data_IF_878669489275
#
_entry.id   IF_878669489275
#
_cell.length_a   1.000
_cell.length_b   1.000
_cell.length_c   1.000
_cell.angle_alpha   90.00
_cell.angle_beta   90.00
_cell.angle_gamma   90.00
#
_symmetry.space_group_name_H-M   'P 1'
#
loop_
_entity.id
_entity.type
_entity.pdbx_description
1 polymer ?
#
# COMPACT_ATOMS: atom_id res chain seq x y z
N UNK A 1 -17.32 16.74 35.21
CA UNK A 1 -16.95 17.89 33.84
C UNK A 1 -15.77 17.18 32.55
N UNK A 2 -15.15 16.38 33.21
CA UNK A 2 -13.69 15.45 32.16
C UNK A 2 -14.18 14.38 31.50
N UNK A 3 -15.81 13.95 31.38
CA UNK A 3 -16.14 12.65 30.88
C UNK A 3 -16.83 13.19 29.29
N UNK A 4 -17.17 14.54 29.23
CA UNK A 4 -17.64 15.12 27.93
C UNK A 4 -16.78 15.86 27.21
N UNK A 5 -15.61 15.98 27.20
CA UNK A 5 -14.73 16.01 26.44
C UNK A 5 -14.32 15.12 25.74
N UNK A 6 -13.58 13.48 26.37
CA UNK A 6 -13.65 12.74 25.57
C UNK A 6 -14.27 12.46 24.72
N UNK A 7 -15.51 11.97 25.00
CA UNK A 7 -16.75 11.56 23.99
C UNK A 7 -16.83 12.62 22.63
N UNK A 8 -16.71 13.68 23.05
CA UNK A 8 -16.78 14.61 21.58
C UNK A 8 -15.99 14.31 20.82
N UNK A 9 -14.53 14.37 21.34
CA UNK A 9 -12.98 14.30 20.66
C UNK A 9 -13.60 12.82 19.73
N UNK A 10 -13.48 11.85 20.53
CA UNK A 10 -13.98 10.34 19.94
C UNK A 10 -15.14 10.80 18.60
N UNK A 11 -16.47 11.39 18.82
CA UNK A 11 -17.44 11.26 17.70
C UNK A 11 -16.91 12.62 16.86
N UNK A 12 -15.82 13.27 16.93
CA UNK A 12 -15.16 14.16 15.98
C UNK A 12 -14.03 13.44 15.18
N UNK A 13 -13.55 12.64 16.06
CA UNK A 13 -12.53 11.45 15.10
C UNK A 13 -13.18 10.74 14.21
N UNK A 14 -14.10 10.06 14.67
CA UNK A 14 -15.07 9.22 13.92
C UNK A 14 -15.65 9.46 12.91
N UNK A 15 -15.75 11.07 12.97
CA UNK A 15 -16.61 11.78 11.51
C UNK A 15 -15.63 12.05 10.89
N UNK A 16 -14.31 12.20 10.58
CA UNK A 16 -12.93 12.18 9.83
C UNK A 16 -12.29 10.91 9.27
N UNK A 17 -13.10 9.59 9.59
CA UNK A 17 -12.82 8.41 9.11
C UNK A 17 -13.27 8.47 7.71
N UNK A 18 -12.51 8.49 6.67
CA UNK A 18 -12.90 7.98 5.35
C UNK A 18 -12.87 6.54 5.25
N UNK A 19 -14.19 5.82 4.21
CA UNK A 19 -14.30 4.63 4.37
C UNK A 19 -14.26 4.36 3.05
N UNK A 20 -13.05 3.68 2.23
CA UNK A 20 -13.08 3.52 0.62
C UNK A 20 -13.63 1.83 0.53
N UNK A 21 -15.15 1.85 -0.22
CA UNK A 21 -15.74 0.70 -0.45
C UNK A 21 -15.08 0.01 -1.23
N UNK A 22 -13.73 0.25 -2.20
CA UNK A 22 -13.04 -0.67 -2.89
C UNK A 22 -12.14 -1.25 -1.80
N UNK A 23 -11.56 -0.68 -1.27
CA UNK A 23 -10.53 -1.33 0.41
C UNK A 23 -11.23 -2.28 0.78
N UNK A 24 -13.11 -1.96 1.38
CA UNK A 24 -13.50 -3.12 2.45
C UNK A 24 -13.35 -3.76 1.50
N UNK A 25 -13.85 -4.52 0.43
CA UNK A 25 -14.04 -5.34 -0.43
C UNK A 25 -12.37 -6.55 -0.66
N UNK A 26 -11.62 -5.59 -0.96
CA UNK A 26 -10.18 -6.74 -0.94
C UNK A 26 -9.48 -6.54 0.08
N UNK A 27 -9.99 -5.90 1.27
CA UNK A 27 -9.38 -5.86 2.76
C UNK A 27 -8.91 -7.35 3.21
N UNK A 28 -9.73 -8.55 3.27
CA UNK A 28 -10.20 -9.45 4.06
C UNK A 28 -9.01 -10.51 2.89
N UNK A 29 -9.62 -10.94 1.71
CA UNK A 29 -8.25 -11.59 0.67
C UNK A 29 -6.75 -10.61 0.88
N UNK A 30 -6.79 -9.70 0.79
CA UNK A 30 -5.29 -9.20 0.97
C UNK A 30 -4.86 -9.17 2.63
N UNK A 31 -5.36 -9.20 3.39
CA UNK A 31 -5.06 -9.07 4.87
C UNK A 31 -4.31 -10.98 4.90
N UNK A 32 -4.84 -11.89 4.82
CA UNK A 32 -4.83 -13.55 4.29
C UNK A 32 -3.31 -13.77 3.73
N UNK A 33 -3.67 -13.12 2.55
CA UNK A 33 -1.44 -13.06 1.63
C UNK A 33 -0.51 -12.51 2.46
N UNK A 34 -1.42 -11.38 3.37
CA UNK A 34 -0.06 -10.54 4.33
C UNK A 34 0.35 -11.61 5.22
N UNK A 35 -0.98 -12.59 5.94
CA UNK A 35 -0.40 -12.79 7.15
C UNK A 35 0.14 -14.43 6.55
N UNK A 36 0.13 -15.04 5.70
CA UNK A 36 1.30 -16.10 4.96
C UNK A 36 2.17 -15.63 4.58
N UNK A 37 2.69 -14.49 4.09
CA UNK A 37 3.81 -13.88 3.39
C UNK A 37 4.73 -13.21 4.63
N UNK A 38 4.15 -12.59 5.36
CA UNK A 38 5.07 -11.60 6.56
C UNK A 38 5.46 -12.48 7.90
N UNK A 39 3.88 -12.97 8.06
CA UNK A 39 4.13 -14.03 9.56
C UNK A 39 3.37 -13.46 10.32
N UNK A 40 3.21 -14.01 11.91
CA UNK A 40 2.02 -13.32 12.79
C UNK A 40 3.14 -13.55 14.29
N UNK A 41 3.95 -13.92 14.08
CA UNK A 41 5.04 -14.11 15.79
C UNK A 41 5.82 -13.04 15.81
N UNK A 42 6.88 -12.79 14.64
CA UNK A 42 7.81 -11.71 14.93
C UNK A 42 7.46 -10.49 15.15
N UNK A 43 8.08 -9.48 15.52
CA UNK A 43 7.75 -7.86 15.62
C UNK A 43 8.42 -7.25 14.08
N UNK A 44 7.98 -6.39 13.29
CA UNK A 44 7.67 -6.08 11.80
C UNK A 44 7.42 -4.74 11.89
N UNK A 45 8.46 -4.73 10.93
CA UNK A 45 7.67 -2.76 10.62
C UNK A 45 7.14 -2.85 9.02
N UNK A 46 5.91 -2.40 8.71
CA UNK A 46 6.00 -1.69 7.96
C UNK A 46 5.55 -0.26 6.71
N UNK A 47 6.26 -0.30 6.04
CA UNK A 47 6.03 1.05 5.43
C UNK A 47 4.82 1.06 4.43
N UNK A 48 3.63 1.69 4.48
CA UNK A 48 2.45 1.91 3.56
C UNK A 48 2.57 2.86 2.80
N UNK A 49 2.45 3.08 1.57
CA UNK A 49 2.93 3.72 0.37
C UNK A 49 1.44 3.83 -0.20
N UNK A 50 0.92 5.25 0.06
CA UNK A 50 -0.11 5.32 -0.63
C UNK A 50 -1.67 5.18 -0.28
N UNK A 51 -1.27 5.15 1.43
CA UNK A 51 -2.43 4.30 2.63
C UNK A 51 -3.75 4.98 1.52
N UNK A 52 -4.21 6.32 1.31
CA UNK A 52 -5.50 6.57 0.58
C UNK A 52 -6.15 7.00 2.02
N UNK A 53 -7.55 6.43 2.02
CA UNK A 53 -8.28 6.74 3.20
C UNK A 53 -7.65 5.84 4.77
N UNK A 54 -6.83 5.42 4.96
CA UNK A 54 -6.80 4.56 6.26
C UNK A 54 -7.29 3.09 6.22
N UNK A 55 -8.35 2.69 5.46
CA UNK A 55 -9.23 1.72 5.50
C UNK A 55 -8.82 0.61 5.55
N UNK A 56 -7.44 0.00 4.41
CA UNK A 56 -6.54 -0.77 4.63
C UNK A 56 -5.61 -1.00 5.93
N UNK A 57 -5.10 -0.14 6.40
CA UNK A 57 -4.08 0.04 7.42
C UNK A 57 -4.59 0.08 8.61
N UNK A 58 -6.06 0.67 8.75
CA UNK A 58 -6.86 0.06 10.09
C UNK A 58 -7.36 -1.09 10.12
N UNK A 59 -7.48 -1.95 9.35
CA UNK A 59 -7.79 -3.22 9.14
C UNK A 59 -6.81 -4.25 9.44
N UNK A 60 -5.73 -3.74 9.04
CA UNK A 60 -4.57 -4.86 8.96
C UNK A 60 -3.56 -4.18 10.43
N UNK A 61 -3.81 -3.11 10.83
CA UNK A 61 -3.39 -3.03 12.15
C UNK A 61 -3.97 -3.62 13.55
N UNK A 62 -5.46 -3.73 13.22
CA UNK A 62 -6.10 -4.71 14.42
C UNK A 62 -6.00 -6.24 14.36
N UNK A 63 -5.62 -6.46 12.48
CA UNK A 63 -5.15 -8.25 12.74
C UNK A 63 -3.73 -8.83 12.51
N UNK A 64 -3.25 -7.74 12.40
CA UNK A 64 -1.10 -7.93 12.68
C UNK A 64 -1.05 -6.95 13.66
N UNK A 65 -1.07 -7.50 15.14
CA UNK A 65 -0.77 -7.06 16.11
C UNK A 65 0.96 -6.74 16.30
N UNK A 66 1.65 -7.45 15.86
CA UNK A 66 2.56 -8.00 15.74
C UNK A 66 3.69 -6.30 14.39
N UNK A 67 2.64 -5.95 14.21
CA UNK A 67 3.52 -4.89 13.06
C UNK A 67 3.27 -3.95 13.18
N UNK A 68 4.11 -2.88 13.14
CA UNK A 68 4.25 -1.46 13.54
C UNK A 68 4.22 -0.69 12.03
N UNK A 69 3.35 -0.05 11.68
CA UNK A 69 2.61 0.80 10.45
C UNK A 69 3.06 1.82 10.40
N UNK A 70 3.79 2.24 9.35
CA UNK A 70 4.04 3.45 8.72
C UNK A 70 3.29 3.84 7.77
N UNK A 71 2.04 4.76 7.84
CA UNK A 71 1.07 4.79 6.66
C UNK A 71 1.81 6.18 6.29
N UNK A 72 1.70 6.25 4.88
CA UNK A 72 1.93 7.28 4.24
C UNK A 72 0.88 7.95 2.88
N UNK A 73 0.52 8.96 2.29
CA UNK A 73 -0.10 9.51 1.49
C UNK A 73 0.58 11.04 0.79
N UNK A 74 0.61 11.04 -0.91
CA UNK A 74 1.05 12.43 -0.85
C UNK A 74 -0.22 13.58 -0.70
N UNK A 75 -0.97 12.94 -0.87
CA UNK A 75 -2.83 13.82 -0.63
C UNK A 75 -2.69 14.00 0.73
N UNK A 76 -2.72 15.12 0.95
CA UNK A 76 -2.66 15.89 2.41
C UNK A 76 -4.17 15.98 2.92
N UNK A 77 -5.21 15.54 2.44
CA UNK A 77 -6.61 15.55 2.70
C UNK A 77 -6.79 14.01 3.43
N UNK A 78 -5.96 13.36 2.88
CA UNK A 78 -6.12 11.74 3.85
C UNK A 78 -5.14 11.62 5.17
N UNK A 79 -4.63 13.05 5.89
CA UNK A 79 -4.17 12.67 7.00
C UNK A 79 -4.33 13.05 8.00
N UNK A 80 -6.01 13.79 8.26
CA UNK A 80 -6.96 13.59 9.01
C UNK A 80 -7.30 11.94 8.99
N UNK A 81 -8.06 11.34 7.80
CA UNK A 81 -8.56 9.92 7.92
C UNK A 81 -7.48 9.04 8.63
N UNK A 82 -6.50 9.09 8.09
CA UNK A 82 -5.00 8.26 8.62
C UNK A 82 -4.68 8.62 10.14
N UNK A 83 -5.25 10.04 10.18
CA UNK A 83 -5.01 9.76 12.06
C UNK A 83 -6.22 9.49 12.98
N UNK A 84 -7.57 9.07 12.21
CA UNK A 84 -8.59 8.90 12.76
C UNK A 84 -8.42 7.48 13.17
N UNK A 85 -7.60 6.71 12.32
CA UNK A 85 -7.32 5.04 11.99
C UNK A 85 -5.92 5.14 13.49
N UNK A 86 -5.06 6.28 12.97
CA UNK A 86 -4.07 6.01 14.27
C UNK A 86 -4.83 5.62 15.55
N UNK A 87 -5.51 6.71 16.07
CA UNK A 87 -6.22 6.84 17.13
C UNK A 87 -7.02 5.71 17.66
N UNK A 88 -7.09 4.75 17.25
CA UNK A 88 -7.70 3.56 16.94
C UNK A 88 -7.02 2.41 17.56
N UNK A 89 -5.65 2.73 17.06
CA UNK A 89 -4.67 1.36 17.29
C UNK A 89 -3.02 1.63 17.75
N UNK A 90 -2.75 1.55 18.75
CA UNK A 90 -1.75 1.84 18.81
C UNK A 90 -0.06 1.47 18.00
N UNK A 91 -0.27 0.54 17.28
CA UNK A 91 0.91 -0.05 16.33
C UNK A 91 0.53 0.91 14.69
N UNK A 92 -0.23 1.27 14.91
CA UNK A 92 -0.05 2.92 13.92
C UNK A 92 0.32 4.09 14.24
N UNK A 93 1.54 4.41 13.14
CA UNK A 93 2.04 5.95 13.74
C UNK A 93 1.26 6.92 13.04
N UNK A 94 2.22 8.01 13.52
CA UNK A 94 1.75 9.18 12.68
C UNK A 94 1.67 9.12 11.12
N UNK A 95 0.78 9.23 10.51
CA UNK A 95 1.09 9.32 9.03
C UNK A 95 1.75 10.46 8.59
N UNK A 96 2.66 10.29 7.41
CA UNK A 96 3.28 11.03 6.74
C UNK A 96 3.06 11.42 5.33
N UNK A 97 3.39 12.96 5.24
CA UNK A 97 2.80 13.17 3.69
C UNK A 97 4.35 12.62 2.90
N UNK A 98 4.34 12.33 2.24
CA UNK A 98 5.36 11.37 0.94
C UNK A 98 5.08 11.26 -0.35
N UNK A 99 6.11 11.82 -1.17
CA UNK A 99 6.03 11.29 -2.76
C UNK A 99 7.18 10.80 -3.31
N UNK A 100 6.48 9.14 -3.27
CA UNK A 100 6.91 8.56 -3.60
C UNK A 100 7.99 8.23 -4.98
N UNK A 101 7.61 9.14 -5.73
CA UNK A 101 8.19 9.57 -6.77
C UNK A 101 9.66 10.25 -6.84
N UNK A 102 10.06 10.45 -5.29
CA UNK A 102 11.85 10.96 -4.84
C UNK A 102 12.35 10.20 -3.69
N UNK A 103 13.81 10.29 -3.44
CA UNK A 103 13.97 9.63 -2.80
C UNK A 103 13.27 9.99 -1.19
N UNK A 104 13.19 8.70 -0.54
CA UNK A 104 12.53 8.62 0.73
C UNK A 104 13.75 8.59 1.74
N UNK A 105 13.40 9.58 2.72
CA UNK A 105 14.67 9.37 4.42
C UNK A 105 13.53 9.08 5.26
N UNK A 106 13.50 8.08 6.02
CA UNK A 106 12.32 8.07 7.43
C UNK A 106 14.12 7.69 8.69
N UNK A 107 13.94 8.74 9.47
CA UNK A 107 14.59 8.88 10.84
C UNK A 107 14.13 7.75 11.30
N UNK A 108 15.14 6.96 12.08
CA UNK A 108 14.72 5.69 12.87
C UNK A 108 13.38 5.16 12.94
N UNK A 109 13.54 4.82 11.53
CA UNK A 109 12.51 3.74 11.01
C UNK A 109 13.14 2.87 9.98
N UNK A 110 12.88 1.77 10.05
CA UNK A 110 13.63 0.67 8.77
C UNK A 110 12.76 -0.55 8.54
N UNK A 111 11.99 -0.19 7.60
CA UNK A 111 10.66 -0.98 7.03
C UNK A 111 11.46 -2.77 6.88
N UNK A 112 10.54 -3.93 7.53
CA UNK A 112 10.97 -4.99 6.88
C UNK A 112 9.97 -5.45 5.74
N UNK A 113 9.35 -4.59 5.28
CA UNK A 113 8.20 -4.36 4.32
C UNK A 113 7.76 -3.44 3.50
N UNK A 114 7.45 -3.18 2.24
CA UNK A 114 6.91 -2.39 2.17
C UNK A 114 5.36 -2.70 1.51
N UNK A 115 4.32 -1.86 1.47
CA UNK A 115 3.31 -2.46 1.26
C UNK A 115 2.21 -1.42 0.31
N UNK A 116 1.91 -1.79 -1.01
CA UNK A 116 1.79 -0.64 -2.11
C UNK A 116 -0.04 -1.20 -2.47
N UNK A 117 -0.72 -0.76 -2.72
CA UNK A 117 -2.16 -1.30 -2.41
C UNK A 117 -2.55 -0.16 -3.69
N UNK A 118 -3.16 -0.95 -4.85
CA UNK A 118 -4.07 0.21 -6.08
C UNK A 118 -2.92 1.18 -6.34
N UNK A 119 -1.87 2.21 -5.60
CA UNK A 119 -1.65 3.08 -6.24
C UNK A 119 -0.92 3.34 -7.78
N UNK A 120 -0.31 2.35 -8.03
CA UNK A 120 0.96 1.64 -9.54
C UNK A 120 -0.15 2.00 -10.79
N UNK A 121 -1.55 1.67 -11.39
CA UNK A 121 -2.30 1.72 -11.80
C UNK A 121 -3.45 3.58 -11.73
N UNK A 122 -2.86 4.05 -10.60
CA UNK A 122 -3.71 5.42 -11.03
C UNK A 122 -2.30 6.63 -10.32
N UNK A 123 -1.55 6.07 -11.11
CA UNK A 123 0.00 7.35 -10.60
C UNK A 123 0.32 7.22 -11.86
N UNK A 124 1.60 8.28 -12.61
CA UNK A 124 2.51 8.56 -13.02
C UNK A 124 3.21 7.20 -13.46
N UNK A 125 3.90 7.02 -13.83
CA UNK A 125 5.32 5.45 -14.30
C UNK A 125 6.46 6.62 -13.24
N UNK A 126 7.10 7.63 -12.89
CA UNK A 126 7.89 7.90 -12.09
C UNK A 126 7.47 7.56 -10.76
N UNK A 127 6.14 7.46 -9.95
CA UNK A 127 5.76 6.97 -8.95
C UNK A 127 5.97 5.30 -8.49
N UNK A 128 5.58 4.39 -10.12
CA UNK A 128 6.57 3.61 -9.79
C UNK A 128 7.82 3.09 -9.61
N UNK A 129 8.68 3.60 -10.77
CA UNK A 129 9.94 4.03 -10.59
C UNK A 129 10.71 4.40 -9.17
N UNK A 130 10.24 5.35 -8.65
CA UNK A 130 10.16 5.94 -7.40
C UNK A 130 9.79 4.94 -5.69
N UNK A 131 9.10 3.84 -6.46
CA UNK A 131 8.41 3.02 -5.79
C UNK A 131 9.31 1.86 -5.75
N UNK A 132 10.18 1.60 -6.52
CA UNK A 132 11.24 0.27 -6.44
C UNK A 132 12.68 1.06 -5.95
N UNK A 133 12.88 1.86 -6.50
CA UNK A 133 14.20 2.80 -5.60
C UNK A 133 14.05 3.06 -4.43
N UNK A 134 13.08 3.40 -3.74
CA UNK A 134 12.82 3.76 -2.31
C UNK A 134 12.80 2.29 -1.83
N UNK A 135 12.23 1.03 -2.23
CA UNK A 135 12.20 -0.11 -1.63
C UNK A 135 13.76 -1.14 -2.14
N UNK A 136 14.65 -0.58 -3.02
CA UNK A 136 15.71 -1.05 -3.18
C UNK A 136 16.92 -0.39 -1.89
N UNK A 137 16.20 0.93 -1.73
CA UNK A 137 17.50 1.86 -0.33
C UNK A 137 16.69 1.39 0.78
N UNK A 138 15.67 1.43 1.01
CA UNK A 138 14.91 0.88 2.76
C UNK A 138 15.14 -0.15 2.79
N UNK A 139 14.87 -1.10 2.02
CA UNK A 139 14.86 -3.04 2.75
C UNK A 139 16.21 -3.17 3.02
N UNK A 140 16.11 -3.72 3.88
CA UNK A 140 17.16 -4.89 4.46
C UNK A 140 17.38 -6.16 3.49
N UNK A 141 18.28 -6.46 2.89
CA UNK A 141 18.22 -8.29 2.51
C UNK A 141 17.49 -8.99 3.44
N UNK A 142 16.07 -9.54 1.95
CA UNK A 142 15.56 -10.39 2.38
C UNK A 142 13.85 -9.48 3.38
N UNK A 143 14.05 -8.14 3.04
CA UNK A 143 12.95 -7.86 3.14
C UNK A 143 12.05 -7.51 1.96
N UNK A 144 10.86 -7.82 1.81
CA UNK A 144 9.66 -7.52 0.73
C UNK A 144 9.39 -6.38 0.73
N UNK A 145 9.12 -6.07 -1.04
CA UNK A 145 7.93 -5.26 -1.33
C UNK A 145 7.18 -6.08 -2.03
N UNK A 146 5.83 -5.43 -1.50
CA UNK A 146 4.39 -6.83 -2.12
C UNK A 146 3.90 -4.97 -2.53
N UNK A 147 3.19 -5.28 -3.57
CA UNK A 147 2.19 -4.74 -4.33
C UNK A 147 1.01 -5.60 -4.74
N UNK A 148 -0.36 -5.02 -5.05
CA UNK A 148 -1.74 -5.12 -4.77
C UNK A 148 -2.17 -4.14 -5.85
N UNK A 149 -2.52 -5.10 -6.84
CA UNK A 149 -3.62 -4.49 -8.27
C UNK A 149 -4.04 -5.11 -9.05
N UNK A 150 -4.32 -4.47 -10.67
CA UNK A 150 -4.56 -5.32 -11.76
C UNK A 150 -3.18 -5.12 -12.19
N UNK A 151 -2.97 -5.92 -13.02
CA UNK A 151 -1.74 -6.27 -13.93
C UNK A 151 -1.67 -6.91 -15.40
N UNK A 152 -1.39 -6.09 -16.98
CA UNK A 152 -1.11 -6.75 -17.53
C UNK A 152 0.45 -7.87 -17.35
N UNK A 153 0.16 -9.08 -18.25
CA UNK A 153 1.30 -10.19 -18.19
C UNK A 153 1.32 -10.46 -19.78
N UNK A 154 2.81 -9.99 -19.94
CA UNK A 154 3.42 -10.95 -20.86
C UNK A 154 2.78 -9.56 -22.50
N UNK A 155 2.23 -8.60 -22.08
CA UNK A 155 1.73 -7.51 -23.21
C UNK A 155 0.28 -7.97 -23.20
N UNK A 156 -0.24 -9.10 -22.41
CA UNK A 156 -1.81 -9.29 -22.66
C UNK A 156 -2.89 -8.59 -21.74
N UNK A 157 -3.66 -7.80 -21.77
CA UNK A 157 -4.53 -7.49 -20.44
C UNK A 157 -6.12 -8.25 -20.76
N UNK A 158 -6.25 -9.09 -19.40
CA UNK A 158 -7.58 -9.68 -19.78
C UNK A 158 -8.21 -9.41 -18.03
N UNK A 159 -9.35 -9.63 -17.99
CA UNK A 159 -9.97 -10.23 -19.16
C UNK A 159 -10.51 -8.83 -19.28
N UNK A 160 -11.88 -8.48 -20.33
CA UNK A 160 -12.15 -7.35 -21.25
C UNK A 160 -12.76 -5.97 -19.91
N UNK A 161 -13.26 -6.85 -18.92
CA UNK A 161 -13.28 -5.57 -17.40
C UNK A 161 -11.96 -5.00 -17.17
N UNK A 162 -10.62 -5.41 -17.55
CA UNK A 162 -9.56 -4.88 -17.18
C UNK A 162 -9.20 -4.13 -18.09
N UNK A 163 -9.69 -4.42 -19.38
CA UNK A 163 -9.29 -3.49 -20.79
C UNK A 163 -9.99 -2.35 -20.65
N UNK A 164 -11.39 -2.49 -20.48
CA UNK A 164 -12.27 -1.18 -20.04
C UNK A 164 -12.11 -0.16 -19.01
N UNK A 165 -11.34 -0.99 -17.72
CA UNK A 165 -10.75 -0.38 -16.48
C UNK A 165 -9.29 0.30 -17.31
N UNK A 166 -8.69 0.05 -17.77
CA UNK A 166 -7.49 0.27 -18.27
C UNK A 166 -7.69 2.15 -19.31
N UNK A 167 -9.12 1.80 -19.74
CA UNK A 167 -9.14 2.65 -20.97
C UNK A 167 -9.85 4.03 -20.04
N UNK A 168 -10.71 3.31 -19.35
CA UNK A 168 -11.01 4.45 -17.97
C UNK A 168 -10.22 5.28 -17.41
N UNK A 169 -9.20 4.57 -16.98
CA UNK A 169 -8.36 5.39 -16.47
C UNK A 169 -7.36 6.33 -17.45
N UNK A 170 -7.15 5.74 -18.34
CA UNK A 170 -6.70 6.19 -19.67
C UNK A 170 -6.81 7.72 -19.93
N UNK A 171 -8.16 7.56 -19.71
CA UNK A 171 -9.48 8.90 -20.04
C UNK A 171 -9.27 10.14 -18.69
N UNK A 172 -9.14 9.20 -17.82
CA UNK A 172 -8.93 10.18 -16.70
C UNK A 172 -7.80 11.00 -16.54
N UNK A 173 -6.62 10.29 -16.79
CA UNK A 173 -4.96 10.89 -16.93
C UNK A 173 -4.57 9.73 -17.70
N UNK A 174 -3.83 10.58 -19.15
CA UNK A 174 -3.00 9.63 -19.56
C UNK A 174 -1.48 9.35 -19.00
N UNK A 175 -1.18 9.41 -18.03
CA UNK A 175 -0.27 8.89 -17.67
C UNK A 175 -0.49 7.73 -16.94
N UNK A 176 -1.36 7.79 -16.56
CA UNK A 176 -2.30 6.37 -16.22
C UNK A 176 -2.67 5.11 -16.30
N UNK A 177 -3.00 3.81 -16.08
CA UNK A 177 -2.56 3.00 -17.33
C UNK A 177 -2.57 1.45 -15.93
N UNK A 178 -3.11 0.53 -16.24
CA UNK A 178 -2.64 -0.73 -15.99
C UNK A 178 -1.21 -1.68 -16.36
N UNK A 179 -0.22 -1.83 -15.49
CA UNK A 179 1.04 -1.87 -16.01
C UNK A 179 1.13 -3.11 -16.18
N UNK A 180 2.68 -3.17 -17.09
CA UNK A 180 2.67 -4.89 -17.11
C UNK A 180 3.99 -5.60 -16.40
N UNK A 181 3.39 -6.48 -15.51
CA UNK A 181 4.35 -7.42 -14.46
C UNK A 181 5.78 -7.62 -15.28
N UNK A 182 5.87 -7.66 -16.40
CA UNK A 182 7.35 -7.59 -17.14
C UNK A 182 8.39 -6.32 -16.67
N UNK A 183 7.26 -4.97 -17.01
CA UNK A 183 8.54 -4.31 -16.83
C UNK A 183 8.20 -3.86 -15.44
N UNK A 184 7.71 -4.47 -14.54
CA UNK A 184 7.91 -4.32 -13.06
C UNK A 184 8.78 -5.09 -12.68
N UNK A 185 8.68 -6.06 -13.57
CA UNK A 185 10.20 -7.03 -13.14
C UNK A 185 11.51 -6.43 -13.33
N UNK A 186 11.81 -5.32 -14.39
CA UNK A 186 12.95 -5.08 -14.94
C UNK A 186 12.91 -4.26 -14.28
N UNK A 187 12.22 -3.41 -13.58
CA UNK A 187 12.68 -1.69 -12.71
C UNK A 187 13.11 -2.86 -11.14
N UNK A 188 12.21 -3.81 -10.75
CA UNK A 188 12.73 -4.61 -9.36
C UNK A 188 14.08 -5.09 -9.75
N UNK A 189 14.70 -5.56 -10.91
CA UNK A 189 15.70 -6.04 -10.80
C UNK A 189 16.89 -5.03 -11.24
N UNK A 190 17.03 -3.48 -11.33
CA UNK A 190 17.72 -2.61 -11.28
C UNK A 190 18.14 -2.48 -9.61
N UNK A 191 17.12 -1.99 -9.20
CA UNK A 191 17.24 -2.15 -7.50
C UNK A 191 17.27 -3.19 -6.55
N UNK A 192 18.04 -4.47 -7.09
CA UNK A 192 18.33 -5.57 -6.32
C UNK A 192 17.58 -6.12 -5.81
N UNK A 193 15.95 -6.36 -6.49
CA UNK A 193 15.12 -6.75 -5.97
C UNK A 193 14.52 -8.04 -7.07
N UNK A 194 14.10 -9.19 -6.54
CA UNK A 194 13.60 -10.06 -7.53
C UNK A 194 11.53 -10.75 -6.75
N UNK A 195 11.69 -10.82 -8.74
CA UNK A 195 10.27 -10.94 -8.03
C UNK A 195 9.86 -12.60 -7.78
N UNK A 196 9.71 -13.23 -6.40
CA UNK A 196 9.61 -14.49 -6.29
C UNK A 196 8.44 -15.08 -6.36
N UNK A 197 7.16 -14.07 -6.38
CA UNK A 197 5.82 -14.61 -6.23
C UNK A 197 4.49 -14.09 -7.12
N UNK A 198 4.01 -14.51 -7.72
CA UNK A 198 2.67 -14.03 -8.26
C UNK A 198 1.28 -14.36 -7.75
N UNK A 199 0.55 -13.81 -6.83
CA UNK A 199 -0.97 -14.82 -6.04
C UNK A 199 -1.82 -13.75 -6.94
N UNK A 200 -2.87 -14.62 -7.45
CA UNK A 200 -4.06 -13.79 -8.02
C UNK A 200 -4.77 -13.93 -6.62
N UNK A 201 -5.79 -12.51 -6.87
CA UNK A 201 -6.50 -12.15 -6.50
C UNK A 201 -7.65 -12.23 -6.58
N UNK A 202 -8.99 -11.89 -5.64
CA UNK A 202 -10.75 -11.48 -6.77
C UNK A 202 -10.65 -10.18 -7.13
N UNK A 203 -11.52 -10.44 -8.19
CA UNK A 203 -11.44 -9.28 -9.16
C UNK A 203 -10.49 -9.18 -10.32
N UNK A 204 -10.02 -9.75 -10.20
CA UNK A 204 -8.32 -10.34 -11.53
C UNK A 204 -7.65 -9.19 -11.18
N UNK A 205 -7.45 -8.76 -9.90
CA UNK A 205 -5.91 -8.47 -9.15
C UNK A 205 -5.24 -9.49 -9.04
N UNK A 206 -4.25 -8.91 -8.62
CA UNK A 206 -2.48 -10.01 -8.50
C UNK A 206 -1.80 -9.32 -6.95
N UNK A 207 -1.85 -9.88 -6.08
CA UNK A 207 -0.37 -9.62 -5.66
C UNK A 207 0.71 -9.81 -6.12
N UNK A 208 1.75 -9.15 -5.72
CA UNK A 208 3.53 -9.36 -6.42
C UNK A 208 3.67 -8.87 -5.21
N UNK A 209 5.06 -9.91 -5.17
CA UNK A 209 6.31 -10.53 -3.74
C UNK A 209 7.26 -10.03 -4.71
N UNK A 210 8.40 -9.49 -4.29
CA UNK A 210 9.49 -9.12 -4.57
C UNK A 210 10.45 -8.90 -3.50
N UNK A 211 11.35 -9.53 -3.45
CA UNK A 211 12.30 -9.84 -2.29
C UNK A 211 13.97 -9.44 -2.53
N UNK A 212 14.50 -8.35 -1.52
CA UNK A 212 15.27 -7.71 -1.36
C UNK A 212 16.88 -8.78 -1.77
N UNK A 213 17.70 -8.59 -2.38
CA UNK A 213 18.98 -9.25 -2.62
C UNK A 213 20.39 -8.74 -1.93
#
# INVERSE_FOLDING_TARGET
MTIRIGKVLDTVMLSMKKVNPSAQRNRDPILEVLKSTVGTESPLCCLEIASGSGTHVGHFAHHLPNVTWQPTDVDVENMESLRAYKSEHSNILEPIVLDVSRSVELENFRPDFLLCINMIHISPWAATLGLFANAGSLLRVGGLLITYGPYRHNGVLTPDSNKSFDASLRGMNCEWGIRDINDLEMEAARENLEMTKIIDMPANNKMLIFTKH
#
